data_IF_592616614879
#
_entry.id   IF_592616614879
#
_cell.length_a   1.000
_cell.length_b   1.000
_cell.length_c   1.000
_cell.angle_alpha   90.00
_cell.angle_beta   90.00
_cell.angle_gamma   90.00
#
_symmetry.space_group_name_H-M   'P 1'
#
loop_
_entity.id
_entity.type
_entity.pdbx_description
1 polymer ?
#
# COMPACT_ATOMS: atom_id res chain seq x y z
N UNK A 1 -12.11 -51.98 -0.88
CA UNK A 1 -13.11 -50.78 -0.97
C UNK A 1 -13.14 -49.77 0.68
N UNK A 2 -11.45 -50.10 0.96
CA UNK A 2 -11.22 -49.11 2.33
C UNK A 2 -10.07 -48.03 1.83
N UNK A 3 -9.78 -48.21 1.09
CA UNK A 3 -8.60 -47.10 0.71
C UNK A 3 -8.45 -45.80 0.12
N UNK A 4 -9.95 -45.34 -0.71
CA UNK A 4 -10.96 -44.09 -0.91
C UNK A 4 -11.27 -43.78 0.29
N UNK A 5 -11.77 -44.36 1.70
CA UNK A 5 -12.06 -43.44 2.59
C UNK A 5 -11.09 -42.58 3.07
N UNK A 6 -9.84 -42.66 3.39
CA UNK A 6 -8.62 -42.01 3.94
C UNK A 6 -8.63 -40.36 3.06
N UNK A 7 -8.73 -40.41 1.69
CA UNK A 7 -9.05 -39.46 0.82
C UNK A 7 -9.64 -38.35 1.27
N UNK A 8 -10.89 -39.16 1.66
CA UNK A 8 -12.40 -38.04 2.06
C UNK A 8 -12.17 -37.31 3.61
N UNK A 9 -10.93 -37.90 4.82
CA UNK A 9 -11.00 -37.54 5.88
C UNK A 9 -9.37 -36.59 5.71
N UNK A 10 -8.58 -36.30 4.81
CA UNK A 10 -7.66 -35.41 4.96
C UNK A 10 -7.97 -34.53 3.83
N UNK A 11 -8.96 -34.25 2.69
CA UNK A 11 -9.13 -33.10 2.08
C UNK A 11 -9.24 -32.14 3.04
N UNK A 12 -10.32 -31.98 4.49
CA UNK A 12 -10.39 -30.59 4.89
C UNK A 12 -9.81 -30.09 5.48
N UNK A 13 -8.54 -30.99 5.99
CA UNK A 13 -7.10 -30.23 6.33
C UNK A 13 -6.49 -29.13 5.53
N UNK A 14 -6.12 -29.84 4.30
CA UNK A 14 -5.65 -28.65 3.29
C UNK A 14 -6.29 -27.37 3.14
N UNK A 15 -7.46 -27.52 3.27
CA UNK A 15 -8.73 -26.35 3.04
C UNK A 15 -8.47 -25.21 4.09
N UNK A 16 -7.90 -25.54 5.18
CA UNK A 16 -8.00 -24.50 6.67
C UNK A 16 -6.46 -23.99 6.96
N UNK A 17 -5.35 -23.95 6.19
CA UNK A 17 -4.46 -23.87 5.68
C UNK A 17 -3.97 -22.51 4.85
N UNK A 18 -5.11 -22.01 4.38
CA UNK A 18 -5.40 -20.76 3.46
C UNK A 18 -6.21 -19.59 4.45
N UNK A 19 -6.75 -20.08 5.35
CA UNK A 19 -7.22 -19.24 6.37
C UNK A 19 -5.68 -18.49 7.55
N UNK A 20 -5.35 -18.14 6.71
CA UNK A 20 -3.24 -17.54 7.58
C UNK A 20 -4.15 -16.07 8.02
N UNK A 21 -4.33 -16.33 9.29
CA UNK A 21 -4.28 -15.10 10.06
C UNK A 21 -4.32 -13.61 8.97
N UNK A 22 -5.43 -13.40 8.38
CA UNK A 22 -5.38 -12.00 7.76
C UNK A 22 -6.09 -11.07 9.05
N UNK A 23 -4.57 -10.21 10.13
CA UNK A 23 -5.35 -9.63 10.81
C UNK A 23 -6.09 -8.57 10.10
N UNK A 24 -7.51 -8.46 11.16
CA UNK A 24 -8.77 -7.73 10.78
C UNK A 24 -8.42 -6.03 10.20
N UNK A 25 -8.72 -4.73 9.51
CA UNK A 25 -8.63 -3.99 9.50
C UNK A 25 -9.00 -2.67 10.93
N UNK A 26 -8.68 -2.11 11.46
CA UNK A 26 -8.71 -1.22 12.47
C UNK A 26 -9.34 0.10 11.96
N UNK A 27 -10.22 0.87 12.16
CA UNK A 27 -10.13 2.14 11.70
C UNK A 27 -8.80 3.31 12.40
N UNK A 28 -8.72 4.30 12.19
CA UNK A 28 -7.97 5.47 12.37
C UNK A 28 -7.98 5.59 14.44
N UNK A 29 -9.43 5.90 14.54
CA UNK A 29 -9.25 6.40 15.89
C UNK A 29 -9.34 5.26 16.79
N UNK A 30 -8.98 3.90 16.24
CA UNK A 30 -9.06 2.52 17.35
C UNK A 30 -7.01 2.50 17.54
N UNK A 31 -6.62 3.74 17.09
CA UNK A 31 -5.44 4.36 17.45
C UNK A 31 -5.51 5.41 18.41
N UNK A 32 -6.61 5.90 19.28
CA UNK A 32 -6.34 6.95 19.54
C UNK A 32 -5.93 8.48 18.72
N UNK A 33 -6.29 8.51 17.38
CA UNK A 33 -5.44 9.11 16.20
C UNK A 33 -4.03 9.36 16.37
N UNK A 34 -3.43 7.51 16.71
CA UNK A 34 -1.77 7.98 16.33
C UNK A 34 -1.66 7.27 14.96
N UNK A 35 -1.19 8.51 14.02
CA UNK A 35 -1.10 8.13 12.35
C UNK A 35 0.32 6.81 12.57
N UNK A 36 1.56 6.70 13.20
CA UNK A 36 2.72 5.51 13.28
C UNK A 36 1.62 4.30 13.72
N UNK A 37 1.00 4.32 14.51
CA UNK A 37 0.68 2.90 15.00
C UNK A 37 -0.44 2.43 14.60
N UNK A 38 -1.64 3.40 13.37
CA UNK A 38 -2.48 3.15 12.52
C UNK A 38 -1.52 2.61 11.38
N UNK A 39 -0.60 3.04 10.90
CA UNK A 39 0.37 2.82 9.27
C UNK A 39 0.94 1.49 10.14
N UNK A 40 1.59 1.59 11.06
CA UNK A 40 2.48 -0.02 11.30
C UNK A 40 0.76 -1.02 11.32
N UNK A 41 0.28 -1.01 12.18
CA UNK A 41 -0.64 -2.36 11.75
C UNK A 41 -1.39 -2.31 11.02
N UNK A 42 -2.15 -1.51 9.86
CA UNK A 42 -2.70 -1.71 8.90
C UNK A 42 -1.97 -1.91 7.58
N UNK A 43 -0.52 -1.58 7.48
CA UNK A 43 0.22 -1.20 6.22
C UNK A 43 1.92 -2.13 6.41
N UNK A 44 2.13 -2.47 7.66
CA UNK A 44 3.46 -3.50 7.74
C UNK A 44 2.61 -4.23 8.15
N UNK A 45 2.19 -4.99 9.48
CA UNK A 45 1.71 -6.37 10.02
C UNK A 45 0.88 -7.10 8.99
N UNK A 46 -0.27 -5.98 8.19
CA UNK A 46 -1.25 -6.56 7.01
C UNK A 46 -0.37 -6.34 5.90
N UNK A 47 0.75 -6.35 5.28
CA UNK A 47 1.28 -6.22 4.00
C UNK A 47 0.93 -7.45 3.53
N UNK A 48 0.88 -8.37 3.17
CA UNK A 48 0.74 -9.72 3.04
C UNK A 48 -0.82 -9.42 2.47
N UNK A 49 -1.83 -9.50 2.99
CA UNK A 49 -3.23 -8.93 2.36
C UNK A 49 -3.52 -8.11 1.36
N UNK A 50 -2.41 -7.41 1.17
CA UNK A 50 -2.76 -6.27 -0.12
C UNK A 50 -2.10 -7.04 -0.64
N UNK A 51 -1.57 -8.30 -1.01
CA UNK A 51 -0.64 -8.26 -2.59
C UNK A 51 -1.76 -9.06 -3.31
N UNK A 52 -1.62 -8.40 -4.80
CA UNK A 52 -3.01 -8.93 -5.60
C UNK A 52 -4.42 -8.34 -5.53
N UNK A 53 -4.51 -7.46 -4.57
CA UNK A 53 -5.85 -6.17 -4.51
C UNK A 53 -5.31 -4.89 -5.33
N UNK A 54 -6.51 -4.36 -5.65
CA UNK A 54 -6.18 -3.17 -6.57
C UNK A 54 -5.56 -1.58 -5.29
N UNK A 55 -5.00 -0.93 -6.46
CA UNK A 55 -4.56 0.41 -5.55
C UNK A 55 -5.49 1.32 -4.57
N UNK A 56 -7.13 1.19 -5.46
CA UNK A 56 -7.98 1.39 -5.02
C UNK A 56 -8.49 0.82 -3.39
N UNK A 57 -8.60 -0.52 -3.47
CA UNK A 57 -8.47 -1.02 -2.24
C UNK A 57 -7.64 -1.04 -0.59
N UNK A 58 -6.04 -0.82 -1.43
CA UNK A 58 -5.50 0.04 -0.54
C UNK A 58 -5.73 1.80 -0.36
N UNK A 59 -6.15 2.37 -0.78
CA UNK A 59 -6.42 3.93 -0.61
C UNK A 59 -7.76 4.03 -0.02
N UNK A 60 -8.36 3.39 0.09
CA UNK A 60 -9.85 3.80 0.81
C UNK A 60 -9.68 2.82 2.26
N UNK A 61 -8.90 1.96 2.62
CA UNK A 61 -8.28 1.62 3.81
C UNK A 61 -7.31 2.18 4.69
N UNK A 62 -6.51 3.82 3.80
CA UNK A 62 -5.61 4.28 4.17
C UNK A 62 -6.51 5.74 5.32
N UNK A 63 -7.07 5.48 4.88
CA UNK A 63 -8.68 6.88 5.26
C UNK A 63 -8.52 7.88 5.61
N UNK A 64 -7.02 8.24 5.49
CA UNK A 64 -6.49 9.93 5.84
C UNK A 64 -6.67 10.48 4.25
N UNK A 65 -6.38 11.59 4.44
CA UNK A 65 -6.62 12.63 3.40
C UNK A 65 -4.89 12.97 2.58
N UNK A 66 -4.69 12.25 1.16
CA UNK A 66 -3.86 12.11 0.64
C UNK A 66 -3.28 13.87 0.39
N UNK A 67 -1.82 13.86 1.25
CA UNK A 67 -1.42 15.39 0.86
C UNK A 67 -0.59 15.48 -0.41
N UNK A 68 0.70 14.19 -0.51
CA UNK A 68 1.60 14.14 -1.49
C UNK A 68 1.56 13.33 -2.23
N UNK A 69 1.61 13.28 -3.37
CA UNK A 69 1.88 11.82 -4.34
C UNK A 69 3.19 11.96 -4.55
N UNK A 70 4.21 11.15 -4.89
CA UNK A 70 5.20 10.96 -6.03
C UNK A 70 5.16 9.47 -6.43
N UNK A 71 5.27 9.72 -7.21
CA UNK A 71 5.52 8.37 -8.58
C UNK A 71 7.38 7.62 -8.51
N UNK A 72 7.12 6.32 -8.53
CA UNK A 72 8.48 6.03 -8.30
C UNK A 72 8.43 4.83 -9.80
N UNK A 73 9.74 5.37 -9.99
CA UNK A 73 9.96 4.69 -11.89
C UNK A 73 11.13 3.92 -11.99
N UNK A 74 11.05 3.00 -12.66
CA UNK A 74 12.28 1.85 -13.11
C UNK A 74 11.72 2.57 -14.35
N UNK A 75 13.43 2.90 -14.72
CA UNK A 75 13.25 3.48 -16.59
C UNK A 75 12.16 4.51 -17.14
N UNK A 76 11.42 4.24 -17.58
CA UNK A 76 10.31 4.72 -18.51
C UNK A 76 9.19 4.63 -17.91
N UNK A 77 8.86 3.37 -16.64
CA UNK A 77 7.70 3.20 -16.15
C UNK A 77 7.47 3.15 -15.06
N UNK A 78 6.31 3.57 -14.44
CA UNK A 78 6.04 3.66 -13.31
C UNK A 78 5.45 2.25 -12.35
N UNK A 79 6.54 1.88 -11.72
CA UNK A 79 6.76 1.32 -10.61
C UNK A 79 6.04 1.23 -9.52
N UNK A 80 5.37 2.24 -8.75
CA UNK A 80 5.45 2.24 -7.89
C UNK A 80 4.55 3.66 -7.39
N UNK A 81 3.78 4.03 -6.25
CA UNK A 81 3.36 5.35 -5.71
C UNK A 81 3.84 5.57 -4.54
N UNK A 82 4.09 6.53 -3.72
CA UNK A 82 4.76 6.94 -2.14
C UNK A 82 3.45 7.93 -2.77
N UNK A 83 2.27 7.50 -1.22
CA UNK A 83 1.42 8.46 -1.06
C UNK A 83 1.59 8.66 0.54
N UNK A 84 1.29 10.09 0.84
CA UNK A 84 2.07 10.71 2.20
C UNK A 84 0.80 11.68 3.13
N UNK A 85 0.28 11.34 4.16
CA UNK A 85 -0.46 11.42 5.10
C UNK A 85 -0.32 12.69 5.77
N UNK A 86 1.29 12.46 6.30
CA UNK A 86 1.49 13.36 6.95
C UNK A 86 2.84 14.46 6.78
N UNK A 87 3.10 14.80 5.41
CA UNK A 87 4.27 15.71 4.82
C UNK A 87 4.05 17.17 5.02
N UNK A 88 5.59 16.78 5.75
CA UNK A 88 6.18 18.44 5.86
C UNK A 88 7.58 18.85 4.96
N UNK A 89 6.86 19.59 4.15
CA UNK A 89 7.75 20.21 2.72
C UNK A 89 8.71 20.63 3.27
N UNK A 90 9.05 21.45 4.41
CA UNK A 90 10.51 22.01 4.30
C UNK A 90 11.52 21.01 4.83
N UNK A 91 11.28 20.04 5.25
CA UNK A 91 11.96 19.36 5.61
C UNK A 91 12.00 17.93 4.50
N UNK A 92 11.24 17.97 3.55
CA UNK A 92 11.13 16.78 2.60
C UNK A 92 11.09 15.85 2.90
N UNK A 93 10.03 15.41 4.29
CA UNK A 93 10.28 14.02 5.32
C UNK A 93 8.95 14.12 5.31
N UNK A 94 8.26 13.40 5.90
CA UNK A 94 6.75 12.62 6.07
C UNK A 94 7.02 11.16 6.03
N UNK A 95 5.49 10.57 6.95
CA UNK A 95 5.43 9.54 6.67
C UNK A 95 4.41 9.27 5.29
N UNK A 96 5.21 8.02 4.59
CA UNK A 96 4.22 7.57 4.06
C UNK A 96 3.71 6.11 3.33
N UNK A 97 2.94 5.89 2.76
CA UNK A 97 2.99 4.45 2.16
C UNK A 97 2.97 4.27 0.84
N UNK A 98 4.11 3.82 0.53
CA UNK A 98 4.75 3.03 -1.04
C UNK A 98 3.61 2.11 -0.79
N UNK A 99 3.45 2.25 -2.56
CA UNK A 99 2.62 0.81 -2.81
C UNK A 99 2.96 1.22 -4.13
N UNK A 100 3.50 -0.18 -4.94
CA UNK A 100 4.21 -1.21 -5.87
C UNK A 100 3.02 -1.43 -6.33
N UNK A 101 3.06 -1.76 -7.93
CA UNK A 101 2.36 -2.19 -8.70
C UNK A 101 2.98 -3.44 -8.91
N UNK A 102 2.27 -3.97 -9.40
CA UNK A 102 2.27 -5.31 -9.48
C UNK A 102 2.67 -5.63 -11.39
N UNK A 103 2.31 -4.97 -12.38
CA UNK A 103 2.18 -4.70 -13.45
C UNK A 103 2.57 -3.11 -13.30
N UNK A 104 3.98 -2.88 -14.03
CA UNK A 104 4.18 -1.15 -14.31
C UNK A 104 3.50 -0.45 -15.09
N UNK A 105 3.16 0.94 -15.22
CA UNK A 105 2.30 1.43 -15.93
C UNK A 105 2.74 2.63 -16.52
N UNK A 106 2.16 3.34 -17.70
CA UNK A 106 2.88 3.98 -18.70
C UNK A 106 3.41 5.32 -17.80
N UNK A 107 4.65 6.12 -17.87
CA UNK A 107 4.82 7.05 -16.81
C UNK A 107 4.12 8.46 -18.00
N UNK A 108 4.61 8.23 -18.94
CA UNK A 108 3.03 9.21 -19.95
C UNK A 108 2.41 10.07 -19.67
N UNK A 109 1.64 8.68 -19.48
CA UNK A 109 0.07 8.69 -19.66
C UNK A 109 -0.34 9.41 -17.88
N UNK A 110 0.72 8.79 -17.27
CA UNK A 110 0.66 9.58 -15.75
C UNK A 110 0.98 10.80 -15.53
N UNK A 111 1.98 11.57 -15.98
CA UNK A 111 2.39 12.69 -16.47
C UNK A 111 1.62 13.74 -17.16
N UNK A 112 1.26 13.06 -18.06
CA UNK A 112 -0.16 14.10 -18.63
C UNK A 112 -1.53 14.13 -17.87
N UNK A 113 -1.89 12.89 -16.62
CA UNK A 113 -2.67 13.70 -15.68
C UNK A 113 -2.49 14.57 -14.46
N UNK A 114 -1.14 14.22 -14.30
CA UNK A 114 -0.33 15.35 -13.61
C UNK A 114 -0.30 16.64 -13.93
N UNK A 115 -0.77 16.92 -15.09
CA UNK A 115 -0.88 18.68 -15.54
C UNK A 115 0.67 18.69 -16.65
N UNK A 116 1.43 18.04 -17.17
CA UNK A 116 2.48 17.68 -18.17
C UNK A 116 3.40 17.58 -17.08
N UNK A 117 3.47 18.34 -15.61
CA UNK A 117 4.86 18.21 -15.33
C UNK A 117 5.19 17.07 -14.35
N UNK A 118 6.12 16.29 -14.61
CA UNK A 118 6.28 15.13 -14.29
C UNK A 118 7.17 15.26 -12.58
N UNK A 119 7.04 16.35 -12.28
CA UNK A 119 7.57 16.72 -10.72
C UNK A 119 6.10 17.29 -9.50
N UNK A 120 5.45 18.12 -10.48
CA UNK A 120 3.98 17.66 -9.89
C UNK A 120 3.70 16.31 -8.39
N UNK A 121 3.47 17.50 -7.46
CA UNK A 121 3.34 16.54 -6.15
C UNK A 121 1.56 16.21 -5.67
N UNK A 122 0.39 16.89 -6.70
CA UNK A 122 -0.48 16.91 -6.17
C UNK A 122 -1.37 15.59 -6.94
N UNK A 123 -2.10 14.99 -5.84
CA UNK A 123 -2.98 14.07 -6.11
C UNK A 123 -4.23 14.32 -6.18
N UNK A 124 -4.93 14.05 -7.69
CA UNK A 124 -6.50 14.73 -8.62
C UNK A 124 -7.15 13.05 -8.35
N UNK A 125 -8.77 13.29 -8.66
CA UNK A 125 -9.58 12.26 -8.97
C UNK A 125 -9.05 11.04 -10.31
N UNK A 126 -8.90 12.16 -11.34
CA UNK A 126 -8.26 11.73 -12.71
C UNK A 126 -7.25 10.89 -12.41
N UNK A 127 -6.06 10.71 -11.52
CA UNK A 127 -5.04 10.03 -11.13
C UNK A 127 -5.55 8.88 -10.67
N UNK A 128 -6.17 9.19 -9.17
CA UNK A 128 -6.97 7.68 -8.73
C UNK A 128 -7.39 6.94 -9.72
N UNK A 129 -8.64 7.35 -10.60
CA UNK A 129 -9.84 6.93 -11.63
C UNK A 129 -8.53 5.82 -12.76
N UNK A 130 -7.41 5.93 -12.71
CA UNK A 130 -6.30 6.33 -13.62
C UNK A 130 -6.01 4.82 -12.96
N UNK A 131 -5.74 4.78 -11.68
CA UNK A 131 -4.30 3.93 -10.66
C UNK A 131 -5.40 2.96 -9.90
N UNK A 132 -6.48 3.46 -9.80
CA UNK A 132 -7.52 2.36 -8.79
C UNK A 132 -7.67 1.16 -9.19
N UNK A 133 -7.26 0.50 -10.37
CA UNK A 133 -7.75 -1.04 -10.82
C UNK A 133 -6.45 -1.86 -10.51
N UNK A 134 -5.46 -1.10 -10.70
CA UNK A 134 -3.80 -1.68 -11.09
C UNK A 134 -3.80 -2.30 -9.94
N UNK A 135 -3.04 -3.60 -10.09
CA UNK A 135 -2.92 -4.30 -9.13
C UNK A 135 -1.63 -4.53 -8.01
N UNK A 136 -1.79 -4.33 -7.06
CA UNK A 136 -0.38 -4.14 -5.69
C UNK A 136 0.34 -5.43 -5.77
N UNK A 137 2.29 -5.19 -5.76
CA UNK A 137 2.60 -6.43 -5.02
C UNK A 137 2.81 -6.27 -4.12
N UNK A 138 2.95 -5.34 -3.55
CA UNK A 138 3.55 -4.80 -2.13
C UNK A 138 3.02 -3.72 -1.22
N UNK A 139 2.64 -3.60 -0.54
CA UNK A 139 2.90 -2.48 0.36
C UNK A 139 3.60 -2.28 1.37
N UNK A 140 4.73 -1.13 2.06
CA UNK A 140 5.20 -0.71 2.82
C UNK A 140 5.21 0.73 3.27
N UNK A 141 5.36 0.84 4.60
CA UNK A 141 4.74 2.23 5.81
C UNK A 141 6.07 2.91 5.06
N UNK A 142 6.49 3.86 5.04
CA UNK A 142 7.75 4.34 5.72
C UNK A 142 7.27 5.28 7.51
N UNK A 143 8.29 5.18 8.24
CA UNK A 143 7.64 5.61 9.33
C UNK A 143 9.19 6.57 9.66
N UNK A 144 9.19 7.63 8.89
CA UNK A 144 9.94 8.98 9.07
C UNK A 144 10.87 9.25 10.53
N UNK A 145 9.72 9.47 11.06
CA UNK A 145 9.75 10.23 12.79
C UNK A 145 10.38 8.52 13.45
N UNK A 146 10.14 7.52 13.53
CA UNK A 146 10.19 6.15 14.21
C UNK A 146 11.83 5.87 13.44
N UNK A 147 12.52 5.97 12.29
CA UNK A 147 13.29 5.80 12.12
C UNK A 147 14.62 7.03 12.71
N UNK A 148 14.34 8.32 12.59
CA UNK A 148 14.58 9.11 13.33
C UNK A 148 15.19 9.20 15.47
N UNK A 149 13.73 8.46 15.54
CA UNK A 149 14.13 8.28 17.03
C UNK A 149 14.70 7.32 17.30
N UNK A 150 14.97 6.35 16.55
CA UNK A 150 15.43 5.15 16.45
C UNK A 150 17.45 5.55 15.98
N UNK A 151 17.56 6.69 15.56
CA UNK A 151 19.07 6.69 15.18
C UNK A 151 19.18 6.40 14.23
N UNK A 152 18.15 5.73 13.18
CA UNK A 152 19.01 5.36 11.86
C UNK A 152 18.73 6.32 10.53
N UNK A 153 20.11 6.33 10.28
CA UNK A 153 20.57 7.10 8.82
C UNK A 153 19.30 6.68 7.84
N UNK A 154 18.58 7.57 7.42
CA UNK A 154 18.43 7.27 6.06
C UNK A 154 18.69 8.36 4.77
#
# INVERSE_FOLDING_TARGET
MKKIALFLILLPLFCRLSAQNELAYKPFEAFNNDTLAFMDYNFRQRAEYYKGKTVGEVLEDISLPIKVFTRYMEGYTTTGLFVYTDFVPHEMKGNYIAVFLQNPVDSRKLVKLMGGDPNSKTWTPEIYEFLKNEKVKVVRPNHYRLLKEKGIQM
#
